data_IF_677239274473
#
_entry.id   IF_677239274473
#
_cell.length_a   1.000
_cell.length_b   1.000
_cell.length_c   1.000
_cell.angle_alpha   90.00
_cell.angle_beta   90.00
_cell.angle_gamma   90.00
#
_symmetry.space_group_name_H-M   'P 1'
#
loop_
_entity.id
_entity.type
_entity.pdbx_description
1 polymer ?
#
# COMPACT_ATOMS: atom_id res chain seq x y z
N UNK A 1 15.70 13.09 0.09
CA UNK A 1 16.14 12.84 0.62
C UNK A 1 17.06 13.67 1.85
N UNK A 2 17.30 14.78 0.80
CA UNK A 2 17.72 16.29 0.63
C UNK A 2 16.89 17.22 2.15
N UNK A 3 15.63 16.95 1.90
CA UNK A 3 14.81 17.94 2.32
C UNK A 3 15.04 17.31 4.31
N UNK A 4 15.48 15.75 4.42
CA UNK A 4 15.54 15.05 6.08
C UNK A 4 16.76 14.75 6.32
N UNK A 5 18.15 15.11 5.44
CA UNK A 5 19.21 15.41 5.72
C UNK A 5 20.05 14.36 6.37
N UNK A 6 19.17 12.78 5.50
CA UNK A 6 19.48 11.36 5.90
C UNK A 6 20.66 11.12 5.18
N UNK A 7 22.06 11.67 5.73
CA UNK A 7 23.46 10.96 4.96
C UNK A 7 23.39 9.61 4.55
N UNK A 8 23.24 9.20 5.62
CA UNK A 8 23.31 7.49 6.10
C UNK A 8 22.59 6.64 7.13
N UNK A 9 22.12 5.80 6.97
CA UNK A 9 21.22 4.62 8.22
C UNK A 9 20.35 4.64 7.23
N UNK A 10 19.25 4.23 8.03
CA UNK A 10 17.83 3.60 7.78
C UNK A 10 16.72 4.92 7.54
N UNK A 11 15.92 4.68 6.02
CA UNK A 11 15.21 5.70 5.98
C UNK A 11 14.06 5.84 7.42
N UNK A 12 13.84 5.07 7.59
CA UNK A 12 12.56 4.73 8.42
C UNK A 12 13.21 4.12 9.75
N UNK A 13 13.14 4.47 10.90
CA UNK A 13 13.71 4.33 12.26
C UNK A 13 12.41 5.02 13.22
N UNK A 14 12.56 4.18 14.53
CA UNK A 14 12.00 4.84 15.64
C UNK A 14 12.20 6.19 15.96
N UNK A 15 11.02 7.01 16.42
CA UNK A 15 11.41 7.91 17.40
C UNK A 15 10.94 7.97 18.71
N UNK A 16 11.92 7.87 19.28
CA UNK A 16 11.53 8.20 20.82
C UNK A 16 10.19 9.23 21.06
N UNK A 17 9.87 8.95 22.93
CA UNK A 17 9.11 10.07 22.99
C UNK A 17 9.53 11.30 23.11
N UNK A 18 11.09 11.61 23.56
CA UNK A 18 11.60 13.14 23.84
C UNK A 18 12.29 13.30 22.27
N UNK A 19 11.88 12.82 21.13
CA UNK A 19 12.04 13.18 20.21
C UNK A 19 13.39 12.87 19.12
N UNK A 20 14.28 11.95 19.86
CA UNK A 20 15.49 11.44 19.67
C UNK A 20 15.30 10.46 18.41
N UNK A 21 16.05 10.35 17.40
CA UNK A 21 15.93 9.45 16.32
C UNK A 21 16.76 7.96 16.26
N UNK A 22 16.46 6.99 16.07
CA UNK A 22 16.67 5.70 16.28
C UNK A 22 17.76 4.98 15.11
N UNK A 23 18.98 5.11 15.45
CA UNK A 23 20.53 4.71 14.59
C UNK A 23 20.03 3.34 13.83
N UNK A 24 18.85 2.33 13.96
CA UNK A 24 18.55 1.53 13.98
C UNK A 24 17.26 1.14 12.83
N UNK A 25 17.17 0.89 12.07
CA UNK A 25 15.89 0.12 11.18
C UNK A 25 14.43 0.18 12.55
N UNK A 26 13.69 0.30 11.54
CA UNK A 26 12.59 0.06 12.26
C UNK A 26 12.44 -1.18 12.22
N UNK A 27 12.20 -2.14 13.77
CA UNK A 27 11.37 -3.34 13.52
C UNK A 27 10.23 -4.13 12.25
N UNK A 28 10.15 -5.07 11.83
CA UNK A 28 9.71 -5.28 10.54
C UNK A 28 7.70 -5.34 10.70
N UNK A 29 7.18 -5.63 12.02
CA UNK A 29 6.39 -6.05 12.91
C UNK A 29 5.78 -4.41 13.11
N UNK A 30 6.69 -3.33 13.64
CA UNK A 30 5.42 -2.34 13.46
C UNK A 30 5.61 -1.74 12.08
N UNK A 31 5.59 -1.80 11.56
CA UNK A 31 4.75 -1.63 9.78
C UNK A 31 3.27 -1.88 10.23
N UNK A 32 2.81 -3.02 10.80
CA UNK A 32 1.52 -3.65 10.94
C UNK A 32 0.78 -2.91 11.88
N UNK A 33 1.64 -2.63 13.10
CA UNK A 33 1.55 -1.93 14.22
C UNK A 33 0.94 -0.23 14.10
N UNK A 34 2.04 0.28 13.18
CA UNK A 34 1.59 1.39 12.38
C UNK A 34 0.18 1.95 11.68
N UNK A 35 -0.06 0.54 11.01
CA UNK A 35 -1.00 0.86 9.96
C UNK A 35 -2.40 0.38 10.86
N UNK A 36 -2.38 -0.33 12.02
CA UNK A 36 -3.78 -0.38 12.57
C UNK A 36 -3.47 0.46 13.73
N UNK A 37 -2.95 1.20 14.31
CA UNK A 37 -2.84 2.57 15.05
C UNK A 37 -3.72 3.31 13.98
N UNK A 38 -2.89 4.00 12.81
CA UNK A 38 -3.46 4.82 11.62
C UNK A 38 -5.50 4.54 11.42
N UNK A 39 -5.49 3.06 11.11
CA UNK A 39 -6.98 2.38 10.79
C UNK A 39 -7.52 2.77 11.90
N UNK A 40 -7.52 2.66 13.05
CA UNK A 40 -8.69 3.07 14.37
C UNK A 40 -8.42 4.40 14.71
N UNK A 41 -7.62 5.13 14.35
CA UNK A 41 -7.22 7.27 14.61
C UNK A 41 -8.12 7.29 13.23
N UNK A 42 -8.55 6.44 12.17
CA UNK A 42 -9.29 6.90 11.01
C UNK A 42 -11.02 6.07 11.00
N UNK A 43 -11.17 5.57 12.33
CA UNK A 43 -12.43 4.97 12.33
C UNK A 43 -12.70 4.05 11.24
N UNK A 44 -11.72 2.98 11.05
CA UNK A 44 -12.11 2.12 10.22
C UNK A 44 -11.94 0.74 10.81
N UNK A 45 -12.75 -0.37 10.48
CA UNK A 45 -12.82 -1.56 10.92
C UNK A 45 -11.65 -2.52 10.31
N UNK A 46 -10.96 -2.86 11.57
CA UNK A 46 -9.90 -4.22 11.56
C UNK A 46 -9.35 -4.90 10.17
N UNK A 47 -10.66 -5.22 10.11
CA UNK A 47 -11.13 -5.96 8.47
C UNK A 47 -10.64 -5.23 7.57
N UNK A 48 -10.86 -4.17 7.44
CA UNK A 48 -10.80 -3.28 5.80
C UNK A 48 -9.35 -2.81 5.20
N UNK A 49 -8.32 -2.91 6.00
CA UNK A 49 -7.13 -2.75 5.18
C UNK A 49 -6.08 -3.59 6.51
N UNK A 50 -4.89 -3.96 5.66
CA UNK A 50 -3.81 -4.77 5.80
C UNK A 50 -2.51 -4.35 5.35
N UNK A 51 -1.11 -4.50 5.81
CA UNK A 51 -0.35 -3.79 5.07
C UNK A 51 0.23 -4.66 3.69
N UNK A 52 -0.24 -6.35 3.72
CA UNK A 52 -0.34 -7.40 2.78
C UNK A 52 -1.32 -6.82 1.45
N UNK A 53 -2.29 -6.05 2.21
CA UNK A 53 -3.45 -5.85 1.34
C UNK A 53 -3.29 -4.52 0.09
N UNK A 54 -2.30 -3.49 0.90
CA UNK A 54 -1.74 -2.37 0.54
C UNK A 54 -1.48 -2.43 -1.56
N UNK A 55 -0.37 -3.06 -1.19
CA UNK A 55 -0.33 -3.04 -2.96
C UNK A 55 -1.31 -3.80 -3.79
N UNK A 56 -1.39 -4.93 -3.10
CA UNK A 56 -2.46 -5.64 -4.74
C UNK A 56 -3.98 -4.35 -4.49
N UNK A 57 -4.10 -3.58 -3.56
CA UNK A 57 -4.94 -2.61 -3.18
C UNK A 57 -4.37 -1.25 -4.57
N UNK A 58 -3.45 -1.19 -4.49
CA UNK A 58 -2.97 -0.30 -5.45
C UNK A 58 -3.50 -0.28 -6.53
N UNK A 59 -3.14 -1.90 -7.32
CA UNK A 59 -3.75 -2.06 -8.72
C UNK A 59 -5.38 -2.39 -8.53
N UNK A 60 -5.81 -2.40 -7.69
CA UNK A 60 -7.34 -2.73 -7.82
C UNK A 60 -7.93 -0.83 -8.00
N UNK A 61 -7.44 -0.06 -7.39
CA UNK A 61 -7.23 1.37 -7.46
C UNK A 61 -7.43 1.97 -8.45
N UNK A 62 -5.94 1.68 -9.28
CA UNK A 62 -5.54 2.03 -10.46
C UNK A 62 -6.28 1.56 -11.45
N UNK A 63 -6.63 0.15 -11.72
CA UNK A 63 -7.70 -0.80 -12.76
C UNK A 63 -9.13 0.20 -12.41
N UNK A 64 -9.67 0.83 -10.88
CA UNK A 64 -10.80 1.35 -11.33
C UNK A 64 -10.57 3.09 -11.75
N UNK A 65 -9.48 3.60 -11.80
CA UNK A 65 -9.22 4.50 -12.30
C UNK A 65 -8.68 4.53 -14.13
N UNK A 66 -9.05 3.34 -14.80
CA UNK A 66 -8.53 2.77 -15.69
C UNK A 66 -7.22 3.19 -16.23
N UNK A 67 -6.32 3.04 -15.17
CA UNK A 67 -4.91 2.86 -15.91
C UNK A 67 -4.52 1.93 -15.80
N UNK A 68 -3.97 1.74 -17.57
CA UNK A 68 -3.05 0.23 -18.14
C UNK A 68 -2.59 -0.49 -16.99
N UNK A 69 -2.93 -1.60 -16.92
CA UNK A 69 -1.88 -2.21 -16.32
C UNK A 69 -0.80 -2.33 -16.62
N UNK A 70 0.20 -2.39 -17.92
CA UNK A 70 1.80 -2.57 -17.56
C UNK A 70 2.42 -1.01 -17.06
N UNK A 71 1.48 0.20 -16.81
CA UNK A 71 1.77 1.49 -16.38
C UNK A 71 2.02 0.98 -14.84
N UNK A 72 0.32 0.27 -14.06
CA UNK A 72 0.77 -0.13 -12.67
C UNK A 72 1.73 -1.04 -12.32
N UNK A 73 1.84 -1.71 -13.07
CA UNK A 73 2.69 -3.08 -13.23
C UNK A 73 4.27 -2.16 -12.66
N UNK A 74 4.76 -1.64 -13.57
CA UNK A 74 5.59 -0.70 -14.03
C UNK A 74 6.14 0.10 -12.24
N UNK A 75 5.20 0.62 -11.72
CA UNK A 75 5.38 1.48 -10.46
C UNK A 75 5.21 0.00 -9.39
N UNK A 76 4.23 -0.25 -9.26
CA UNK A 76 3.73 -1.49 -7.95
C UNK A 76 5.46 -2.76 -8.32
N UNK A 77 6.10 -2.54 -9.28
CA UNK A 77 7.09 -3.81 -9.41
C UNK A 77 6.48 -5.34 -9.63
N UNK A 78 5.42 -5.60 -10.11
CA UNK A 78 5.04 -6.98 -10.20
C UNK A 78 5.63 -7.90 -10.93
N UNK A 79 6.13 -8.79 -11.07
CA UNK A 79 7.14 -9.53 -11.94
C UNK A 79 6.44 -10.47 -13.06
N UNK A 80 4.83 -10.98 -11.90
CA UNK A 80 4.11 -11.73 -13.08
C UNK A 80 2.78 -11.31 -13.11
N UNK A 81 2.28 -10.94 -14.60
CA UNK A 81 1.49 -10.68 -15.38
C UNK A 81 0.64 -11.19 -14.82
N UNK A 82 0.23 -12.90 -14.40
CA UNK A 82 -0.81 -13.39 -14.23
C UNK A 82 -1.67 -13.14 -12.90
N UNK A 83 -0.43 -12.93 -11.83
CA UNK A 83 -0.95 -12.28 -10.64
C UNK A 83 -1.45 -10.81 -10.77
N UNK A 84 -0.92 -9.71 -11.04
CA UNK A 84 -1.60 -8.56 -11.33
C UNK A 84 -2.69 -8.28 -11.90
N UNK A 85 -2.98 -9.42 -13.23
CA UNK A 85 -4.22 -9.38 -14.04
C UNK A 85 -5.77 -10.19 -12.78
N UNK A 86 -4.83 -10.91 -11.85
CA UNK A 86 -6.35 -11.39 -11.11
C UNK A 86 -6.41 -9.86 -10.45
N UNK A 87 -5.97 -9.48 -9.79
CA UNK A 87 -5.76 -8.56 -9.27
C UNK A 87 -7.09 -6.95 -10.01
N UNK A 88 -6.35 -7.11 -11.34
CA UNK A 88 -6.92 -5.90 -12.13
C UNK A 88 -8.41 -6.19 -12.91
N UNK A 89 -8.81 -7.75 -13.10
CA UNK A 89 -9.52 -7.84 -13.71
C UNK A 89 -10.43 -8.03 -12.95
N UNK A 90 -10.52 -8.54 -11.28
CA UNK A 90 -11.46 -8.34 -10.29
C UNK A 90 -11.83 -7.18 -10.17
N UNK A 91 -11.26 -6.80 -10.61
CA UNK A 91 -11.71 -4.73 -10.08
C UNK A 91 -12.72 -4.25 -11.13
N UNK A 92 -12.06 -4.27 -12.91
CA UNK A 92 -12.53 -4.04 -13.96
C UNK A 92 -14.53 -4.64 -13.55
N UNK A 93 -14.25 -5.80 -13.67
CA UNK A 93 -15.61 -6.59 -13.78
C UNK A 93 -16.57 -5.74 -12.35
N UNK A 94 -16.07 -5.78 -11.62
CA UNK A 94 -16.84 -4.99 -10.20
C UNK A 94 -17.42 -3.86 -10.63
N UNK A 95 -17.05 -2.78 -11.58
CA UNK A 95 -16.78 -1.47 -12.12
C UNK A 95 -17.71 -1.18 -12.92
N UNK A 96 -17.95 -3.07 -13.88
CA UNK A 96 -18.43 -2.70 -15.33
C UNK A 96 -19.95 -2.59 -15.27
N UNK A 97 -20.33 -1.55 -16.78
CA UNK A 97 -21.85 -1.42 -16.28
C UNK A 97 -22.72 -2.73 -17.06
N UNK A 98 -22.26 -3.48 -17.48
CA UNK A 98 -22.54 -4.91 -18.21
C UNK A 98 -23.56 -5.46 -16.76
N UNK A 99 -22.51 -5.92 -15.27
CA UNK A 99 -23.18 -6.36 -14.64
C UNK A 99 -24.04 -5.89 -13.53
N UNK A 100 -24.48 -4.72 -14.00
CA UNK A 100 -26.06 -3.74 -13.19
C UNK A 100 -27.05 -3.51 -14.14
N UNK A 101 -26.71 -4.39 -15.36
CA UNK A 101 -27.95 -4.60 -15.91
C UNK A 101 -29.18 -5.91 -15.79
N UNK A 102 -29.41 -6.10 -14.62
CA UNK A 102 -30.11 -6.93 -13.84
C UNK A 102 -31.49 -6.13 -12.98
#
# INVERSE_FOLDING_TARGET
>A
MAAAKIDKGSVIGRIARWGTVSKRALDPRSGNAILNQREKMAGLGPEEFSAHGLRPGHIIEAANRGIPLPEVMEQSRHRSVQQASSYYNNATRRSDRAATLL
#
